data_IF_092603189650
#
_entry.id   IF_092603189650
#
_cell.length_a   1.000
_cell.length_b   1.000
_cell.length_c   1.000
_cell.angle_alpha   90.00
_cell.angle_beta   90.00
_cell.angle_gamma   90.00
#
_symmetry.space_group_name_H-M   'P 1'
#
loop_
_entity.id
_entity.type
_entity.pdbx_description
1 polymer ?
#
# COMPACT_ATOMS: atom_id res chain seq x y z
N UNK A 1 97.31 -85.22 52.37
CA UNK A 1 95.88 -85.26 53.10
C UNK A 1 95.18 -85.14 52.35
N UNK A 2 94.14 -85.97 51.61
CA UNK A 2 92.89 -85.96 50.91
C UNK A 2 91.77 -84.63 51.35
N UNK A 3 91.44 -83.72 50.49
CA UNK A 3 90.66 -82.45 50.51
C UNK A 3 89.10 -82.86 49.94
N UNK A 4 88.14 -82.26 50.45
CA UNK A 4 86.56 -81.94 49.43
C UNK A 4 87.01 -80.96 48.34
N UNK A 5 86.71 -81.88 47.50
CA UNK A 5 86.49 -81.05 45.70
C UNK A 5 85.87 -79.46 45.75
N UNK A 6 85.07 -79.18 46.17
CA UNK A 6 84.82 -77.74 46.18
C UNK A 6 85.09 -76.73 47.10
N UNK A 7 85.31 -77.19 48.39
CA UNK A 7 85.84 -76.14 49.30
C UNK A 7 87.15 -76.47 50.05
N UNK A 8 87.95 -77.50 49.33
CA UNK A 8 89.48 -77.59 49.55
C UNK A 8 89.60 -78.06 51.02
N UNK A 9 88.40 -78.63 51.72
CA UNK A 9 88.58 -79.03 53.45
C UNK A 9 89.48 -79.79 53.17
N UNK A 10 90.01 -80.25 54.93
CA UNK A 10 90.92 -81.90 54.75
C UNK A 10 89.54 -82.77 55.05
N UNK A 11 90.06 -83.81 54.72
CA UNK A 11 89.08 -85.02 55.21
C UNK A 11 90.06 -85.71 56.09
N UNK A 12 89.26 -86.26 56.84
CA UNK A 12 90.05 -87.30 58.20
C UNK A 12 89.86 -88.39 57.25
N UNK A 13 91.15 -88.76 57.81
CA UNK A 13 91.83 -90.09 57.51
C UNK A 13 91.20 -91.38 58.67
N UNK A 14 90.40 -92.32 57.45
CA UNK A 14 90.02 -93.59 58.85
C UNK A 14 91.24 -93.95 59.54
N UNK A 15 92.21 -94.30 59.07
CA UNK A 15 93.45 -95.09 59.42
C UNK A 15 94.12 -94.32 60.87
N UNK A 16 93.66 -93.09 60.98
CA UNK A 16 94.71 -92.48 62.33
C UNK A 16 94.00 -92.70 63.53
N UNK A 17 94.49 -92.22 64.40
CA UNK A 17 93.99 -92.17 66.26
C UNK A 17 92.85 -91.35 66.19
N UNK A 18 91.97 -91.38 66.90
CA UNK A 18 90.93 -90.44 67.40
C UNK A 18 91.67 -89.32 68.05
N UNK A 19 92.76 -89.88 69.06
CA UNK A 19 93.31 -88.59 69.56
C UNK A 19 94.25 -87.50 68.96
N UNK A 20 94.70 -87.68 67.69
CA UNK A 20 95.71 -87.09 66.67
C UNK A 20 94.59 -85.95 65.84
N UNK A 21 93.33 -87.24 65.31
CA UNK A 21 92.17 -86.64 64.62
C UNK A 21 91.39 -85.28 65.17
N UNK A 22 91.21 -85.26 66.94
CA UNK A 22 91.13 -83.78 67.19
C UNK A 22 91.68 -82.72 66.51
N UNK A 23 93.28 -82.65 66.32
CA UNK A 23 93.82 -81.77 65.46
C UNK A 23 93.39 -81.19 64.42
N UNK A 24 92.96 -82.17 63.52
CA UNK A 24 92.91 -81.82 62.13
C UNK A 24 90.62 -81.72 62.10
N UNK A 25 90.34 -82.44 63.17
CA UNK A 25 88.72 -81.73 63.21
C UNK A 25 88.37 -80.45 63.73
N UNK A 26 89.32 -79.78 64.39
CA UNK A 26 89.57 -78.03 64.79
C UNK A 26 89.96 -77.39 63.31
N UNK A 27 90.88 -78.00 63.00
CA UNK A 27 91.37 -77.20 61.85
C UNK A 27 90.56 -77.45 60.48
N UNK A 28 89.86 -78.44 60.32
CA UNK A 28 88.49 -78.41 59.62
C UNK A 28 87.10 -77.53 60.02
N UNK A 29 86.95 -77.52 60.80
CA UNK A 29 86.19 -76.74 62.06
C UNK A 29 86.41 -75.51 61.69
N UNK A 30 87.44 -74.55 61.79
CA UNK A 30 87.95 -73.46 61.14
C UNK A 30 88.01 -72.55 60.06
N UNK A 31 87.92 -74.16 59.18
CA UNK A 31 87.97 -73.88 57.69
C UNK A 31 86.65 -73.72 57.41
N UNK A 32 86.14 -74.67 57.62
CA UNK A 32 84.58 -74.81 57.70
C UNK A 32 83.60 -73.55 57.82
N UNK A 33 84.05 -72.72 59.46
CA UNK A 33 83.57 -71.58 59.65
C UNK A 33 83.86 -70.54 58.72
N UNK A 34 85.30 -70.56 58.83
CA UNK A 34 85.66 -69.06 57.49
C UNK A 34 84.83 -69.04 56.27
N UNK A 35 84.33 -70.32 55.42
CA UNK A 35 83.57 -70.87 54.45
C UNK A 35 82.19 -70.12 54.47
N UNK A 36 81.49 -70.62 55.34
CA UNK A 36 80.32 -69.99 55.74
C UNK A 36 80.26 -68.22 56.37
N UNK A 37 81.20 -68.04 56.65
CA UNK A 37 81.57 -66.62 56.68
C UNK A 37 81.34 -65.66 55.32
N UNK A 38 82.38 -66.26 54.67
CA UNK A 38 82.28 -66.11 53.51
C UNK A 38 81.26 -65.82 52.70
N UNK A 39 80.44 -66.98 52.24
CA UNK A 39 79.22 -66.90 52.11
C UNK A 39 77.81 -66.15 52.50
N UNK A 40 77.49 -66.09 53.74
CA UNK A 40 77.39 -65.03 54.37
C UNK A 40 77.55 -63.55 54.14
N UNK A 41 78.51 -62.62 54.09
CA UNK A 41 79.17 -62.16 53.37
C UNK A 41 78.59 -61.59 51.78
N UNK A 42 78.94 -63.28 51.18
CA UNK A 42 78.85 -62.95 49.55
C UNK A 42 76.68 -62.43 49.86
N UNK A 43 76.14 -63.35 50.48
CA UNK A 43 75.00 -63.37 50.44
C UNK A 43 74.13 -61.71 50.97
N UNK A 44 74.65 -61.41 52.28
CA UNK A 44 74.54 -60.09 52.45
C UNK A 44 74.77 -59.05 51.11
N UNK A 45 75.87 -59.31 50.54
CA UNK A 45 76.29 -58.37 49.57
C UNK A 45 75.31 -58.22 48.11
N UNK A 46 74.90 -59.71 48.55
CA UNK A 46 73.81 -59.68 46.59
C UNK A 46 72.02 -59.18 47.44
N UNK A 47 72.12 -59.23 48.62
CA UNK A 47 70.61 -58.96 49.30
C UNK A 47 70.49 -57.26 49.31
N UNK A 48 72.42 -56.60 49.42
CA UNK A 48 72.08 -55.32 49.44
C UNK A 48 72.11 -54.85 47.84
N UNK A 49 73.25 -55.46 47.02
CA UNK A 49 72.89 -55.26 45.28
C UNK A 49 71.23 -55.78 45.01
N UNK A 50 70.25 -54.93 45.78
CA UNK A 50 69.14 -55.00 44.97
C UNK A 50 68.91 -54.69 43.59
N UNK A 51 68.05 -55.14 42.71
CA UNK A 51 67.79 -55.24 41.79
C UNK A 51 66.39 -53.71 41.48
N UNK A 52 67.53 -52.20 41.73
CA UNK A 52 67.62 -51.55 41.70
C UNK A 52 66.46 -50.92 39.81
N UNK A 53 65.03 -51.10 39.83
CA UNK A 53 64.78 -50.74 38.72
C UNK A 53 64.96 -49.23 38.62
N UNK A 54 65.08 -48.30 37.95
CA UNK A 54 65.47 -47.39 37.79
C UNK A 54 63.57 -46.86 38.01
N UNK A 55 63.53 -45.70 38.73
CA UNK A 55 62.40 -44.86 38.71
C UNK A 55 61.86 -44.76 37.30
N UNK A 56 62.76 -43.62 37.09
CA UNK A 56 62.11 -43.46 35.39
C UNK A 56 61.72 -44.74 34.23
N UNK A 57 62.18 -45.75 34.08
CA UNK A 57 61.69 -47.16 33.69
C UNK A 57 60.17 -47.31 33.80
N UNK A 58 59.51 -47.58 35.55
CA UNK A 58 58.12 -47.38 35.65
C UNK A 58 57.70 -45.96 35.60
N UNK A 59 58.04 -44.84 35.69
CA UNK A 59 57.37 -43.35 35.21
C UNK A 59 57.02 -43.24 33.79
N UNK A 60 58.26 -43.67 33.22
CA UNK A 60 58.32 -43.70 31.37
C UNK A 60 57.03 -44.82 30.90
N UNK A 61 56.99 -45.82 31.60
CA UNK A 61 55.83 -46.84 31.11
C UNK A 61 54.00 -46.09 32.05
N UNK A 62 54.38 -45.68 32.99
CA UNK A 62 53.17 -45.24 33.61
C UNK A 62 52.23 -43.69 32.33
N UNK A 63 53.21 -42.76 31.95
CA UNK A 63 53.76 -41.77 31.27
C UNK A 63 53.49 -42.22 29.64
N UNK A 64 53.77 -43.50 29.42
CA UNK A 64 53.71 -43.75 27.60
C UNK A 64 52.53 -44.81 27.45
N UNK A 65 51.83 -44.86 29.08
CA UNK A 65 50.52 -45.20 28.42
C UNK A 65 49.46 -44.37 28.81
N UNK A 66 49.55 -42.94 29.86
CA UNK A 66 48.81 -41.91 29.80
C UNK A 66 48.79 -41.09 28.35
N UNK A 67 49.86 -41.64 27.43
CA UNK A 67 49.39 -40.83 26.26
C UNK A 67 49.37 -41.85 25.23
N UNK A 68 48.41 -43.46 25.69
CA UNK A 68 48.13 -43.99 24.89
C UNK A 68 46.55 -43.28 24.73
N UNK A 69 45.48 -43.50 23.91
CA UNK A 69 44.48 -42.90 23.58
C UNK A 69 43.41 -43.66 24.34
N UNK A 70 42.48 -42.72 24.95
CA UNK A 70 41.26 -43.46 26.22
C UNK A 70 40.30 -44.39 25.14
N UNK A 71 40.01 -45.45 25.49
CA UNK A 71 39.46 -46.35 25.16
C UNK A 71 37.96 -45.84 23.82
N UNK A 72 37.61 -44.87 24.56
CA UNK A 72 36.63 -43.51 23.93
C UNK A 72 37.29 -42.42 23.25
N UNK A 73 38.96 -42.34 23.29
CA UNK A 73 38.83 -41.33 21.82
C UNK A 73 38.13 -41.42 21.11
N UNK A 74 37.64 -40.37 20.01
CA UNK A 74 37.15 -40.55 18.72
C UNK A 74 38.01 -39.51 18.07
N UNK A 75 38.15 -39.72 17.00
CA UNK A 75 38.85 -38.71 15.76
C UNK A 75 37.86 -38.21 15.41
N UNK A 76 37.78 -36.38 14.65
CA UNK A 76 36.89 -36.49 13.94
C UNK A 76 37.68 -36.56 12.18
N UNK A 77 36.69 -37.21 11.74
CA UNK A 77 37.44 -37.10 10.07
C UNK A 77 37.69 -36.42 9.47
N UNK A 78 37.73 -34.43 9.56
CA UNK A 78 38.37 -33.82 9.30
C UNK A 78 39.92 -33.53 10.34
N UNK A 79 40.37 -34.30 11.15
CA UNK A 79 41.01 -34.07 12.00
C UNK A 79 42.44 -35.17 11.62
N UNK A 80 42.05 -36.10 10.56
CA UNK A 80 42.67 -36.98 9.71
C UNK A 80 43.57 -36.59 8.64
N UNK A 81 44.70 -36.18 9.46
CA UNK A 81 46.02 -35.29 8.04
C UNK A 81 46.46 -36.45 6.86
N UNK A 82 46.65 -38.05 8.08
CA UNK A 82 47.49 -38.96 6.99
C UNK A 82 46.96 -40.25 6.59
N UNK A 83 46.05 -40.33 6.39
CA UNK A 83 44.95 -41.03 5.96
C UNK A 83 44.86 -40.96 4.70
N UNK A 84 45.81 -41.42 3.74
CA UNK A 84 45.92 -42.10 2.06
C UNK A 84 45.06 -43.23 1.91
N UNK A 85 44.24 -42.88 1.07
CA UNK A 85 42.83 -44.10 0.85
C UNK A 85 43.67 -44.56 -0.37
N UNK A 86 44.54 -45.69 -0.35
CA UNK A 86 45.00 -45.70 -2.08
C UNK A 86 44.39 -46.75 -2.37
N UNK A 87 42.92 -47.72 -1.99
CA UNK A 87 42.71 -48.47 -2.31
C UNK A 87 41.33 -48.03 -2.82
N UNK A 88 40.89 -46.45 -2.63
CA UNK A 88 39.71 -46.07 -2.79
C UNK A 88 39.16 -45.71 -4.29
N UNK A 89 38.94 -46.45 -5.60
CA UNK A 89 38.17 -46.00 -6.51
C UNK A 89 38.34 -44.47 -6.59
N UNK A 90 38.50 -43.71 -7.51
CA UNK A 90 38.32 -42.18 -8.15
C UNK A 90 36.64 -41.94 -8.10
N UNK A 91 36.27 -41.30 -7.19
CA UNK A 91 34.82 -40.60 -7.00
C UNK A 91 33.99 -41.37 -6.28
N UNK A 92 34.61 -42.51 -5.66
CA UNK A 92 34.23 -43.42 -4.53
C UNK A 92 33.56 -41.96 -3.47
N UNK A 93 32.43 -41.94 -2.80
CA UNK A 93 31.60 -41.59 -1.41
C UNK A 93 31.96 -42.28 -0.20
N UNK A 94 32.19 -41.33 0.58
CA UNK A 94 31.83 -41.86 2.05
C UNK A 94 30.66 -42.41 2.30
N UNK A 95 30.33 -43.32 2.71
CA UNK A 95 28.77 -43.84 3.08
C UNK A 95 28.82 -44.70 4.57
N UNK A 96 27.86 -44.05 5.33
CA UNK A 96 27.18 -44.29 6.73
C UNK A 96 26.37 -46.10 6.22
N UNK A 97 26.70 -47.08 6.38
CA UNK A 97 26.25 -48.13 6.20
C UNK A 97 26.59 -49.40 7.31
N UNK A 98 24.93 -49.51 7.77
CA UNK A 98 25.31 -50.61 8.91
C UNK A 98 25.95 -50.13 10.29
N UNK A 99 26.13 -48.86 10.14
CA UNK A 99 26.74 -48.12 11.53
C UNK A 99 28.00 -47.73 11.42
N UNK A 100 28.75 -48.32 10.47
CA UNK A 100 30.40 -47.92 10.29
C UNK A 100 30.31 -47.29 8.81
N UNK A 101 31.54 -46.40 8.52
CA UNK A 101 31.29 -45.23 7.30
C UNK A 101 32.17 -46.75 6.67
N UNK A 102 32.08 -46.49 5.45
CA UNK A 102 33.06 -47.19 4.55
C UNK A 102 32.12 -46.94 2.97
N UNK A 103 32.89 -47.46 1.88
CA UNK A 103 32.85 -46.82 0.31
C UNK A 103 31.49 -47.46 0.06
N UNK A 104 30.87 -46.60 -0.24
CA UNK A 104 28.98 -46.86 -0.63
C UNK A 104 29.43 -47.49 -1.91
N UNK A 105 28.98 -48.76 -1.60
CA UNK A 105 29.03 -49.58 -2.84
C UNK A 105 28.48 -49.18 -4.25
N UNK A 106 28.11 -48.17 -4.34
CA UNK A 106 27.95 -47.49 -5.59
C UNK A 106 28.95 -46.34 -5.87
N UNK A 107 29.74 -46.20 -6.39
CA UNK A 107 30.43 -44.86 -7.14
C UNK A 107 29.52 -44.68 -7.67
N UNK A 108 29.16 -42.79 -7.84
CA UNK A 108 28.65 -42.35 -9.00
C UNK A 108 30.30 -41.75 -9.51
N UNK A 109 30.15 -42.07 -11.00
CA UNK A 109 30.99 -41.24 -12.04
C UNK A 109 30.60 -39.82 -11.66
N UNK A 110 31.47 -38.67 -12.15
CA UNK A 110 31.29 -37.24 -12.65
C UNK A 110 30.27 -36.80 -13.52
N UNK A 111 30.20 -38.34 -14.72
CA UNK A 111 29.13 -37.83 -15.58
C UNK A 111 28.12 -38.27 -14.82
N UNK A 112 27.69 -39.19 -13.84
CA UNK A 112 26.34 -39.63 -13.66
C UNK A 112 25.67 -39.04 -12.64
N UNK A 113 26.73 -37.82 -11.52
CA UNK A 113 26.45 -37.15 -11.34
C UNK A 113 25.75 -35.90 -11.66
N UNK A 114 26.69 -35.61 -13.16
CA UNK A 114 26.46 -34.39 -14.04
C UNK A 114 24.95 -35.10 -14.82
N UNK A 115 24.73 -35.88 -14.71
CA UNK A 115 23.27 -36.36 -15.27
C UNK A 115 22.27 -36.75 -14.99
N UNK A 116 22.35 -36.69 -13.13
CA UNK A 116 21.32 -36.86 -11.83
C UNK A 116 20.89 -35.26 -12.11
N UNK A 117 22.16 -34.76 -11.72
CA UNK A 117 21.84 -32.88 -11.63
C UNK A 117 21.14 -32.73 -13.02
N UNK A 118 21.49 -32.82 -14.58
CA UNK A 118 21.11 -32.49 -15.23
C UNK A 118 19.05 -32.65 -15.54
N UNK A 119 18.91 -34.26 -14.98
CA UNK A 119 17.92 -34.49 -14.79
C UNK A 119 16.58 -33.88 -14.25
N UNK A 120 17.57 -33.79 -12.85
CA UNK A 120 16.69 -33.18 -11.61
C UNK A 120 16.41 -31.49 -11.80
N UNK A 121 17.35 -30.77 -12.89
CA UNK A 121 17.87 -29.61 -13.13
C UNK A 121 17.39 -29.29 -14.38
N UNK A 122 16.34 -30.11 -15.06
CA UNK A 122 15.96 -29.82 -16.18
C UNK A 122 14.90 -28.39 -16.19
N UNK A 123 15.86 -27.34 -16.23
CA UNK A 123 15.25 -26.01 -15.89
C UNK A 123 14.39 -25.86 -17.46
N UNK A 124 14.47 -26.55 -19.07
CA UNK A 124 13.84 -26.95 -19.84
C UNK A 124 12.53 -27.24 -19.46
N UNK A 125 11.80 -28.13 -18.71
CA UNK A 125 10.72 -29.10 -18.29
C UNK A 125 10.52 -28.04 -17.51
N UNK A 126 10.84 -27.38 -16.53
CA UNK A 126 9.78 -26.58 -15.80
C UNK A 126 9.48 -25.09 -16.33
N UNK A 127 10.37 -25.00 -17.30
CA UNK A 127 10.26 -23.83 -18.41
C UNK A 127 8.96 -24.19 -19.38
N UNK A 128 9.05 -24.79 -19.73
CA UNK A 128 8.36 -25.93 -20.27
C UNK A 128 6.73 -25.91 -20.09
N UNK A 129 6.64 -26.46 -18.61
CA UNK A 129 5.15 -26.18 -17.92
C UNK A 129 4.84 -24.77 -17.32
N UNK A 130 5.57 -24.21 -16.72
CA UNK A 130 5.69 -23.06 -16.75
C UNK A 130 4.63 -21.97 -17.89
N UNK A 131 5.58 -21.67 -19.26
CA UNK A 131 5.41 -21.43 -20.91
C UNK A 131 3.46 -22.22 -20.68
N UNK A 132 3.37 -23.49 -20.49
CA UNK A 132 1.95 -23.65 -21.14
C UNK A 132 0.68 -23.44 -20.26
N UNK A 133 1.44 -23.30 -18.45
CA UNK A 133 0.77 -22.85 -17.44
C UNK A 133 -0.15 -21.18 -17.76
N UNK A 134 1.08 -20.61 -17.82
CA UNK A 134 0.83 -18.93 -18.55
C UNK A 134 0.57 -19.02 -19.97
N UNK A 135 0.62 -19.99 -20.89
CA UNK A 135 -0.61 -19.92 -22.21
C UNK A 135 -1.88 -19.78 -21.83
N UNK A 136 -1.84 -21.14 -21.17
CA UNK A 136 -3.25 -21.41 -20.51
C UNK A 136 -4.25 -19.85 -19.94
N UNK A 137 -3.70 -19.29 -18.68
CA UNK A 137 -3.90 -18.37 -18.43
C UNK A 137 -4.41 -17.04 -19.21
N UNK A 138 -3.17 -16.86 -19.86
CA UNK A 138 -3.78 -15.91 -20.88
C UNK A 138 -4.88 -16.37 -21.69
N UNK A 139 -5.16 -17.76 -22.16
CA UNK A 139 -6.11 -18.05 -23.32
C UNK A 139 -7.45 -17.72 -22.15
N UNK A 140 -7.62 -17.77 -20.66
CA UNK A 140 -8.65 -18.05 -20.12
C UNK A 140 -8.90 -16.04 -19.54
N UNK A 141 -8.61 -15.69 -19.60
CA UNK A 141 -8.27 -14.26 -19.54
C UNK A 141 -8.77 -13.66 -21.07
N UNK A 142 -8.37 -14.29 -21.95
CA UNK A 142 -8.64 -13.89 -23.20
C UNK A 142 -9.84 -14.24 -23.48
N UNK A 143 -11.06 -15.21 -22.95
CA UNK A 143 -11.97 -15.65 -23.07
C UNK A 143 -12.34 -16.29 -24.30
N UNK A 144 -11.18 -16.98 -24.91
CA UNK A 144 -11.25 -17.11 -26.44
C UNK A 144 -10.81 -16.39 -27.72
N UNK A 145 -10.64 -15.13 -27.20
CA UNK A 145 -10.31 -14.02 -28.24
C UNK A 145 -8.83 -14.16 -28.97
N UNK A 146 -8.66 -13.81 -30.26
CA UNK A 146 -7.61 -13.54 -30.57
C UNK A 146 -6.52 -12.48 -30.60
N UNK A 147 -5.82 -12.59 -30.37
CA UNK A 147 -4.62 -11.34 -30.14
C UNK A 147 -5.38 -10.20 -31.08
N UNK A 148 -5.57 -10.70 -32.41
CA UNK A 148 -6.34 -9.17 -33.28
C UNK A 148 -7.73 -8.75 -32.85
N UNK A 149 -8.21 -10.13 -31.74
CA UNK A 149 -10.29 -9.48 -31.28
C UNK A 149 -9.09 -8.23 -30.43
N UNK A 150 -8.24 -8.38 -29.59
CA UNK A 150 -7.94 -7.27 -28.85
C UNK A 150 -7.46 -5.69 -29.19
N UNK A 151 -6.51 -6.18 -30.12
CA UNK A 151 -6.21 -4.99 -30.97
C UNK A 151 -7.74 -4.40 -31.49
N UNK A 152 -8.94 -4.83 -32.17
CA UNK A 152 -9.96 -4.48 -32.35
C UNK A 152 -10.57 -3.65 -31.09
N UNK A 153 -10.58 -3.96 -29.92
CA UNK A 153 -10.73 -2.94 -28.62
C UNK A 153 -9.82 -1.68 -28.34
N UNK A 154 -8.61 -2.01 -28.59
CA UNK A 154 -7.72 -0.61 -28.40
C UNK A 154 -7.76 0.25 -29.42
N UNK A 155 -8.54 -0.71 -31.16
CA UNK A 155 -9.09 0.12 -31.79
C UNK A 155 -10.64 0.55 -32.01
N UNK A 156 -11.39 0.08 -31.35
CA UNK A 156 -12.71 0.66 -30.42
C UNK A 156 -12.36 1.60 -29.81
N UNK A 157 -11.68 1.72 -28.34
CA UNK A 157 -11.20 2.75 -27.71
C UNK A 157 -10.74 3.64 -28.71
N UNK A 158 -10.05 3.69 -29.41
CA UNK A 158 -9.60 4.99 -30.08
C UNK A 158 -10.63 5.39 -30.76
N UNK A 159 -11.21 4.73 -31.81
CA UNK A 159 -12.39 5.42 -32.38
C UNK A 159 -13.53 5.86 -31.78
N UNK A 160 -13.78 5.40 -30.41
CA UNK A 160 -14.82 6.07 -29.59
C UNK A 160 -14.24 7.12 -28.79
N UNK A 161 -13.13 7.74 -28.83
CA UNK A 161 -12.52 9.41 -28.16
C UNK A 161 -12.84 10.17 -29.16
N UNK A 162 -13.33 9.97 -30.18
CA UNK A 162 -13.70 11.17 -31.15
C UNK A 162 -14.90 11.24 -32.04
N UNK A 163 -15.66 10.33 -31.51
CA UNK A 163 -17.19 9.86 -32.15
C UNK A 163 -18.41 10.06 -31.56
N UNK A 164 -18.90 10.78 -30.30
CA UNK A 164 -19.58 11.42 -29.44
C UNK A 164 -20.82 10.07 -29.83
N UNK A 165 -21.27 10.22 -31.31
CA UNK A 165 -22.78 9.73 -31.55
C UNK A 165 -22.46 8.07 -31.92
N UNK A 166 -21.15 7.58 -31.69
CA UNK A 166 -20.91 6.12 -31.78
C UNK A 166 -20.93 5.67 -30.54
N UNK A 167 -20.39 6.46 -29.75
CA UNK A 167 -20.37 6.20 -28.22
C UNK A 167 -21.68 6.13 -27.70
N UNK A 168 -22.64 6.96 -27.86
CA UNK A 168 -24.11 7.36 -27.71
C UNK A 168 -25.04 5.65 -27.84
N UNK A 169 -24.75 5.42 -29.52
CA UNK A 169 -24.83 4.45 -29.98
C UNK A 169 -24.36 2.99 -29.39
N UNK A 170 -22.94 3.06 -28.58
CA UNK A 170 -23.13 1.80 -28.43
C UNK A 170 -23.87 1.29 -26.65
N UNK A 171 -23.70 2.15 -26.29
CA UNK A 171 -23.74 2.87 -25.22
C UNK A 171 -25.37 1.99 -24.93
N UNK A 172 -26.11 2.24 -26.21
CA UNK A 172 -27.46 2.05 -26.16
C UNK A 172 -27.90 0.73 -26.44
N UNK A 173 -26.77 0.29 -26.83
CA UNK A 173 -27.19 -1.17 -27.84
C UNK A 173 -26.63 -2.39 -26.48
N UNK A 174 -25.86 -1.33 -25.47
CA UNK A 174 -25.15 -2.29 -24.25
C UNK A 174 -26.19 -2.62 -22.86
N UNK A 175 -26.94 -1.42 -23.34
CA UNK A 175 -28.05 -1.31 -22.55
C UNK A 175 -29.05 -2.62 -22.62
N UNK A 176 -29.73 -2.82 -23.96
CA UNK A 176 -30.69 -3.39 -24.66
C UNK A 176 -29.95 -4.77 -24.29
N UNK A 177 -28.84 -5.02 -24.83
CA UNK A 177 -28.60 -6.51 -24.51
C UNK A 177 -28.15 -6.77 -23.03
N UNK A 178 -27.83 -6.25 -22.30
CA UNK A 178 -27.91 -6.20 -20.46
C UNK A 178 -29.42 -6.76 -19.82
N UNK A 179 -30.45 -6.19 -20.93
CA UNK A 179 -31.94 -6.10 -20.55
C UNK A 179 -32.18 -5.08 -19.54
N UNK A 180 -30.92 -3.83 -19.44
CA UNK A 180 -31.51 -2.74 -18.70
C UNK A 180 -32.21 -2.14 -20.59
N UNK A 181 -33.65 -2.08 -19.47
CA UNK A 181 -34.57 -1.27 -20.58
C UNK A 181 -34.37 0.16 -19.84
N UNK A 182 -33.28 1.08 -20.01
CA UNK A 182 -33.09 2.44 -19.96
C UNK A 182 -34.23 2.78 -21.12
N UNK A 183 -35.07 2.96 -21.19
CA UNK A 183 -35.87 4.15 -21.55
C UNK A 183 -35.21 5.88 -21.53
N UNK A 184 -34.96 6.14 -22.24
CA UNK A 184 -33.85 7.54 -21.96
C UNK A 184 -34.14 8.44 -21.34
N UNK A 185 -33.99 8.34 -20.14
CA UNK A 185 -33.95 9.26 -18.48
C UNK A 185 -32.30 9.42 -17.74
N UNK A 186 -31.66 9.30 -18.64
CA UNK A 186 -30.40 9.11 -18.36
C UNK A 186 -29.84 10.68 -18.63
N UNK A 187 -31.05 11.73 -18.91
CA UNK A 187 -30.67 13.21 -18.74
C UNK A 187 -30.71 13.64 -17.57
N UNK A 188 -29.51 13.49 -16.73
CA UNK A 188 -29.63 14.44 -15.47
C UNK A 188 -29.58 13.71 -14.33
N UNK A 189 -30.10 12.38 -14.42
CA UNK A 189 -29.79 12.44 -12.43
C UNK A 189 -28.46 12.91 -12.06
N UNK A 190 -28.13 13.87 -11.56
CA UNK A 190 -26.98 14.17 -10.99
C UNK A 190 -27.79 13.85 -9.40
N UNK A 191 -26.42 12.85 -9.03
CA UNK A 191 -26.82 12.59 -7.42
C UNK A 191 -25.90 13.46 -6.72
N UNK A 192 -26.82 14.12 -6.38
CA UNK A 192 -26.91 14.77 -4.87
C UNK A 192 -26.94 13.88 -3.93
N UNK A 193 -25.15 13.63 -3.48
CA UNK A 193 -25.45 12.97 -2.07
C UNK A 193 -25.45 14.22 -0.78
N UNK A 194 -26.50 13.86 -0.26
CA UNK A 194 -26.53 14.51 1.23
C UNK A 194 -26.13 13.98 2.09
N UNK A 195 -24.73 14.91 2.28
CA UNK A 195 -24.48 13.46 3.71
C UNK A 195 -24.71 14.83 4.90
N UNK A 196 -25.28 14.35 5.57
CA UNK A 196 -25.33 14.94 6.85
C UNK A 196 -26.31 13.86 7.76
N UNK A 197 -25.25 13.41 8.93
CA UNK A 197 -25.71 12.51 9.79
C UNK A 197 -26.83 13.20 10.99
N UNK A 198 -27.99 12.40 11.33
CA UNK A 198 -29.24 12.99 12.01
C UNK A 198 -30.00 13.23 11.04
N UNK A 199 -30.79 12.73 10.50
CA UNK A 199 -31.88 12.30 9.91
C UNK A 199 -32.27 12.03 8.43
N UNK A 200 -32.67 11.49 7.88
CA UNK A 200 -32.70 10.24 6.77
C UNK A 200 -33.75 11.44 5.65
N UNK A 201 -33.05 11.99 5.52
CA UNK A 201 -33.73 13.12 3.95
C UNK A 201 -34.01 12.00 3.02
N UNK A 202 -35.26 11.63 2.39
CA UNK A 202 -35.51 11.40 1.09
C UNK A 202 -36.30 12.28 0.23
N UNK A 203 -35.56 12.18 -0.72
CA UNK A 203 -35.35 13.37 -2.03
C UNK A 203 -36.71 12.33 -2.73
N UNK A 204 -37.89 12.56 -2.75
CA UNK A 204 -38.99 12.12 -4.23
C UNK A 204 -39.15 13.10 -4.92
N UNK A 205 -37.65 12.90 -5.95
CA UNK A 205 -38.69 13.69 -7.56
C UNK A 205 -39.29 13.16 -8.21
N UNK A 206 -40.85 13.79 -8.10
CA UNK A 206 -42.13 13.28 -9.33
C UNK A 206 -41.46 13.47 -10.70
N UNK A 207 -40.43 13.16 -11.60
CA UNK A 207 -40.73 13.85 -12.87
C UNK A 207 -41.76 13.30 -13.74
N UNK A 208 -43.02 14.01 -13.72
CA UNK A 208 -43.78 14.42 -14.63
C UNK A 208 -43.46 14.41 -15.99
N UNK A 209 -43.38 13.68 -16.76
CA UNK A 209 -43.29 14.03 -18.45
C UNK A 209 -44.32 14.63 -19.30
N UNK A 210 -45.62 14.53 -18.37
CA UNK A 210 -46.82 15.03 -18.94
C UNK A 210 -47.07 16.50 -18.14
N UNK A 211 -46.89 17.71 -18.58
CA UNK A 211 -47.20 18.78 -17.89
C UNK A 211 -47.01 19.01 -16.46
N UNK A 212 -46.59 18.43 -16.17
CA UNK A 212 -46.25 18.48 -14.23
C UNK A 212 -45.08 19.47 -13.71
N UNK A 213 -45.54 20.38 -13.10
CA UNK A 213 -44.01 20.77 -12.59
C UNK A 213 -43.68 19.69 -11.41
N UNK A 214 -42.39 19.78 -11.70
CA UNK A 214 -40.94 19.14 -10.90
C UNK A 214 -40.77 20.05 -9.59
N UNK A 215 -40.88 19.54 -8.42
CA UNK A 215 -41.45 19.99 -7.10
C UNK A 215 -40.42 19.55 -6.25
N UNK A 216 -39.57 20.25 -5.50
CA UNK A 216 -38.21 19.65 -5.08
C UNK A 216 -38.89 20.31 -3.08
N UNK A 217 -39.14 18.76 -2.48
CA UNK A 217 -40.20 19.64 -1.16
C UNK A 217 -39.13 19.12 -0.09
N UNK A 218 -38.61 19.99 0.95
CA UNK A 218 -37.70 19.46 2.30
C UNK A 218 -38.95 19.42 3.36
N UNK A 219 -38.54 18.08 3.74
CA UNK A 219 -39.72 18.02 5.24
C UNK A 219 -38.83 17.54 6.25
N UNK A 220 -39.14 18.50 7.53
CA UNK A 220 -38.46 18.15 8.66
C UNK A 220 -39.87 18.04 9.53
N UNK A 221 -39.25 17.09 10.53
CA UNK A 221 -40.53 16.80 11.64
C UNK A 221 -39.62 17.24 12.96
N UNK A 222 -41.15 17.28 13.95
CA UNK A 222 -40.18 18.56 15.36
C UNK A 222 -39.35 16.98 16.29
N UNK A 223 -38.20 17.42 17.00
CA UNK A 223 -37.67 16.92 17.83
C UNK A 223 -38.44 15.67 18.40
N UNK A 224 -37.15 14.55 18.71
CA UNK A 224 -38.15 13.10 19.53
C UNK A 224 -38.96 13.43 20.23
N UNK A 225 -39.08 14.50 21.60
CA UNK A 225 -39.69 15.09 22.14
C UNK A 225 -40.99 15.43 22.25
N UNK A 226 -41.32 15.76 20.88
CA UNK A 226 -42.71 16.44 20.05
C UNK A 226 -42.81 16.19 18.83
N UNK A 227 -42.50 14.56 18.29
CA UNK A 227 -42.53 14.49 16.89
C UNK A 227 -43.64 15.25 16.02
N UNK A 228 -44.36 15.77 16.38
CA UNK A 228 -45.55 15.90 15.46
C UNK A 228 -45.81 17.34 14.89
N UNK A 229 -45.12 17.96 15.87
CA UNK A 229 -45.24 19.68 15.14
C UNK A 229 -43.41 19.89 15.35
N UNK A 230 -42.88 21.05 14.27
CA UNK A 230 -42.25 22.24 14.58
C UNK A 230 -42.65 22.93 15.11
N UNK A 231 -40.99 23.61 16.13
CA UNK A 231 -41.66 24.81 16.84
C UNK A 231 -40.81 26.10 15.99
N UNK A 232 -41.34 27.37 16.24
CA UNK A 232 -40.90 28.78 16.30
C UNK A 232 -39.56 28.30 16.32
N UNK A 233 -38.83 28.80 14.82
CA UNK A 233 -37.29 29.12 14.53
C UNK A 233 -36.63 27.94 14.17
N UNK A 234 -37.66 26.52 14.47
CA UNK A 234 -37.51 25.68 13.42
C UNK A 234 -36.69 25.55 11.77
N UNK A 235 -35.83 25.14 11.69
CA UNK A 235 -35.34 25.00 9.82
C UNK A 235 -36.25 23.70 9.16
N UNK A 236 -36.59 24.18 8.91
CA UNK A 236 -37.91 23.24 7.75
C UNK A 236 -36.77 23.08 6.74
N UNK A 237 -36.39 23.80 5.69
CA UNK A 237 -35.54 23.19 4.82
C UNK A 237 -34.05 24.38 4.35
N UNK A 238 -33.14 24.05 3.86
CA UNK A 238 -31.82 24.40 3.39
C UNK A 238 -31.60 24.39 2.15
N UNK A 239 -31.30 25.31 1.26
CA UNK A 239 -30.09 24.92 0.21
C UNK A 239 -28.85 25.96 0.04
N UNK A 240 -28.02 24.87 -0.03
CA UNK A 240 -26.66 25.30 -0.01
C UNK A 240 -25.45 25.11 -0.86
N UNK A 241 -24.75 26.59 -1.17
CA UNK A 241 -23.65 26.63 -1.85
C UNK A 241 -22.47 26.23 -1.10
N UNK A 242 -21.75 24.98 -1.53
CA UNK A 242 -20.07 24.91 -0.68
C UNK A 242 -19.33 25.09 -2.06
N UNK A 243 -18.37 25.96 -1.82
CA UNK A 243 -17.54 25.93 -2.71
C UNK A 243 -16.26 25.02 -2.29
N UNK A 244 -15.79 24.16 -3.39
CA UNK A 244 -14.94 23.67 -2.92
C UNK A 244 -13.19 24.26 -2.95
N UNK A 245 -13.22 23.62 -1.71
CA UNK A 245 -11.45 24.18 -0.97
C UNK A 245 -10.64 23.50 -0.31
N UNK A 246 -10.62 21.64 -1.06
CA UNK A 246 -9.36 21.30 -0.74
C UNK A 246 -10.35 19.97 0.12
N UNK A 247 -10.49 20.44 1.21
CA UNK A 247 -11.49 19.59 2.00
C UNK A 247 -12.43 20.35 2.81
N UNK A 248 -13.66 20.10 2.95
CA UNK A 248 -15.28 20.79 3.25
C UNK A 248 -15.07 22.10 3.15
N UNK A 249 -15.85 22.59 2.30
CA UNK A 249 -16.43 23.78 1.78
C UNK A 249 -17.28 24.35 2.83
N UNK A 250 -16.75 25.58 3.55
CA UNK A 250 -17.85 26.52 4.29
C UNK A 250 -18.71 26.86 3.48
N UNK A 251 -19.82 26.90 3.90
CA UNK A 251 -21.44 27.43 3.36
C UNK A 251 -21.14 29.01 3.21
N UNK A 252 -21.00 29.30 1.96
CA UNK A 252 -20.96 30.82 1.35
C UNK A 252 -22.32 31.05 1.14
N UNK A 253 -23.46 30.25 0.64
CA UNK A 253 -24.55 30.87 0.46
C UNK A 253 -25.89 30.04 0.67
N UNK A 254 -26.64 30.45 1.53
CA UNK A 254 -27.61 29.60 1.81
C UNK A 254 -29.12 29.74 1.70
N UNK A 255 -30.35 29.69 1.13
CA UNK A 255 -31.65 29.97 1.23
C UNK A 255 -32.26 29.06 2.03
N UNK A 256 -32.91 29.06 3.11
CA UNK A 256 -33.07 28.98 4.32
C UNK A 256 -34.80 28.47 4.88
N UNK A 257 -36.08 27.46 4.94
CA UNK A 257 -37.28 27.81 5.26
C UNK A 257 -37.17 27.70 7.28
N UNK A 258 -37.85 28.71 7.84
CA UNK A 258 -37.96 28.53 8.71
C UNK A 258 -39.19 28.76 9.45
N UNK A 259 -39.74 27.81 10.05
CA UNK A 259 -40.92 27.78 11.18
C UNK A 259 -41.08 29.21 11.36
N UNK A 260 -42.28 29.89 11.51
CA UNK A 260 -42.45 31.34 12.23
C UNK A 260 -43.37 31.38 13.23
N UNK A 261 -43.97 30.37 13.52
CA UNK A 261 -44.52 29.81 14.91
C UNK A 261 -44.80 28.45 15.29
N UNK A 262 -45.30 28.22 16.16
CA UNK A 262 -45.30 26.64 16.37
C UNK A 262 -46.55 26.38 15.73
N UNK A 263 -45.79 24.93 14.89
CA UNK A 263 -47.17 24.12 13.63
C UNK A 263 -47.91 23.99 14.67
N UNK A 264 -49.24 23.68 13.86
CA UNK A 264 -50.26 22.76 15.11
C UNK A 264 -51.16 22.58 13.88
N UNK A 265 -52.20 21.48 13.71
CA UNK A 265 -53.62 21.32 12.82
C UNK A 265 -53.79 22.82 12.11
N UNK A 266 -54.13 23.77 12.79
CA UNK A 266 -54.44 24.98 11.94
C UNK A 266 -53.60 26.11 12.05
N UNK A 267 -52.05 25.73 12.25
CA UNK A 267 -51.04 26.55 12.14
C UNK A 267 -50.07 26.48 11.69
N UNK A 268 -49.97 27.08 10.34
CA UNK A 268 -48.28 27.03 9.34
C UNK A 268 -47.94 28.37 9.50
N UNK A 269 -46.93 28.76 9.59
CA UNK A 269 -46.36 29.45 9.48
C UNK A 269 -44.40 29.72 8.89
N UNK A 270 -44.15 29.95 7.82
CA UNK A 270 -42.80 29.86 7.41
C UNK A 270 -42.59 31.26 6.78
N UNK A 271 -41.09 31.12 6.93
CA UNK A 271 -39.97 32.56 6.39
C UNK A 271 -38.84 31.76 5.59
N UNK A 272 -38.62 32.16 4.27
CA UNK A 272 -37.83 31.73 3.67
C UNK A 272 -36.70 33.10 3.98
N UNK A 273 -35.32 32.43 3.95
CA UNK A 273 -34.17 33.78 4.29
C UNK A 273 -33.22 33.31 3.36
N UNK A 274 -32.52 34.50 2.49
CA UNK A 274 -31.14 34.07 1.69
C UNK A 274 -30.15 34.53 2.90
N UNK A 275 -28.99 33.95 3.19
CA UNK A 275 -27.74 34.28 3.65
C UNK A 275 -26.96 34.25 2.68
N UNK A 276 -25.93 35.08 2.95
CA UNK A 276 -24.75 34.95 2.04
C UNK A 276 -23.41 35.17 2.92
N UNK A 277 -22.29 35.26 2.44
CA UNK A 277 -21.30 35.17 3.52
C UNK A 277 -20.38 36.23 2.74
N UNK A 278 -20.02 37.46 3.06
CA UNK A 278 -19.51 38.60 2.94
C UNK A 278 -17.87 38.18 2.29
N UNK A 279 -16.99 38.76 1.73
CA UNK A 279 -15.79 38.58 1.41
C UNK A 279 -15.17 39.08 2.76
N UNK A 280 -14.16 38.03 2.81
CA UNK A 280 -13.31 38.47 3.85
C UNK A 280 -14.08 38.01 5.37
N UNK A 281 -14.91 37.38 4.99
CA UNK A 281 -15.80 36.44 6.66
C UNK A 281 -16.23 35.32 6.23
N UNK A 282 -16.19 34.93 7.82
CA UNK A 282 -16.20 33.25 8.38
C UNK A 282 -17.74 32.93 8.14
N UNK A 283 -18.70 33.85 8.77
CA UNK A 283 -19.98 33.09 8.77
C UNK A 283 -21.22 34.25 7.71
N UNK A 284 -22.00 33.27 7.33
CA UNK A 284 -23.14 33.59 6.19
C UNK A 284 -24.42 35.08 7.54
N UNK A 285 -24.08 35.67 6.69
CA UNK A 285 -25.42 37.00 7.13
C UNK A 285 -26.47 37.21 6.41
N UNK A 286 -27.37 37.41 6.72
CA UNK A 286 -28.85 37.67 6.04
C UNK A 286 -29.07 38.06 5.25
N UNK A 287 -29.38 38.28 4.27
CA UNK A 287 -29.44 39.33 2.90
C UNK A 287 -30.67 39.80 2.84
N UNK A 288 -31.94 38.49 2.83
CA UNK A 288 -32.75 38.92 2.26
C UNK A 288 -34.02 38.23 3.28
N UNK A 289 -35.03 38.65 3.44
CA UNK A 289 -36.25 38.00 4.22
C UNK A 289 -37.17 37.74 3.52
N UNK A 290 -37.92 37.07 3.21
CA UNK A 290 -38.88 36.58 2.29
C UNK A 290 -39.99 35.84 3.19
N UNK A 291 -40.93 36.98 3.67
CA UNK A 291 -42.05 35.95 4.45
C UNK A 291 -43.16 36.02 3.62
N UNK A 292 -43.42 34.57 3.55
CA UNK A 292 -44.94 34.21 3.36
C UNK A 292 -46.08 34.21 3.86
N UNK A 293 -46.54 35.24 4.41
CA UNK A 293 -47.35 34.96 5.27
C UNK A 293 -48.74 34.67 4.84
N UNK A 294 -49.07 33.75 4.36
CA UNK A 294 -49.85 33.14 3.43
C UNK A 294 -50.73 32.33 4.57
N UNK A 295 -52.13 33.05 4.78
CA UNK A 295 -52.99 32.74 5.44
C UNK A 295 -53.64 31.67 5.06
N UNK A 296 -53.40 30.16 5.89
CA UNK A 296 -54.48 29.30 5.53
C UNK A 296 -55.74 29.49 5.83
N UNK A 297 -56.93 30.21 5.58
CA UNK A 297 -58.09 30.31 5.94
C UNK A 297 -58.86 28.86 5.67
N UNK A 298 -59.74 28.17 6.48
CA UNK A 298 -60.35 26.56 6.14
C UNK A 298 -61.78 27.63 6.88
N UNK A 299 -62.80 27.68 5.60
CA UNK A 299 -64.28 28.01 5.94
C UNK A 299 -65.13 27.43 5.57
N UNK A 300 -65.34 26.72 5.69
CA UNK A 300 -66.62 25.13 5.19
C UNK A 300 -66.02 24.18 4.44
N UNK A 301 -66.63 24.13 3.07
CA UNK A 301 -65.51 23.14 1.94
C UNK A 301 -64.40 23.83 1.39
N UNK A 302 -64.27 25.31 1.45
CA UNK A 302 -63.55 26.03 0.70
C UNK A 302 -61.80 26.28 1.74
N UNK A 303 -61.13 26.23 0.91
CA UNK A 303 -59.53 26.55 1.52
C UNK A 303 -58.76 28.02 0.92
N UNK A 304 -58.99 29.38 1.29
CA UNK A 304 -58.33 30.38 0.51
C UNK A 304 -57.02 30.46 1.01
N UNK A 305 -56.38 30.87 0.02
CA UNK A 305 -55.03 31.00 0.00
C UNK A 305 -54.35 32.55 -0.31
N UNK A 306 -54.39 33.18 0.24
CA UNK A 306 -54.24 35.00 0.15
C UNK A 306 -53.22 35.30 1.55
N UNK A 307 -52.48 36.33 1.23
CA UNK A 307 -51.55 36.94 1.76
C UNK A 307 -51.97 37.88 3.20
N UNK A 308 -51.94 38.03 4.74
CA UNK A 308 -52.73 38.15 5.54
C UNK A 308 -52.95 39.49 5.51
N UNK A 309 -54.14 40.35 5.52
CA UNK A 309 -54.75 41.75 4.97
C UNK A 309 -53.41 43.12 5.31
N UNK A 310 -52.62 42.45 6.32
CA UNK A 310 -52.69 44.31 7.28
C UNK A 310 -51.13 44.32 7.13
N UNK A 311 -50.58 43.59 5.91
CA UNK A 311 -48.75 43.73 5.52
C UNK A 311 -48.51 44.19 3.99
N UNK A 312 -49.32 45.03 3.57
CA UNK A 312 -49.54 45.62 1.67
C UNK A 312 -48.50 46.40 2.19
N UNK A 313 -48.09 47.10 2.87
CA UNK A 313 -47.06 48.85 2.84
C UNK A 313 -45.40 48.37 3.56
N UNK A 314 -44.22 48.16 2.68
CA UNK A 314 -43.24 48.45 2.42
C UNK A 314 -42.36 48.08 1.14
N UNK A 315 -42.74 47.60 -0.26
CA UNK A 315 -41.76 47.34 -0.89
C UNK A 315 -40.76 48.18 -1.76
N UNK A 316 -41.05 49.15 -1.55
CA UNK A 316 -40.17 50.28 -2.26
C UNK A 316 -38.81 50.63 -1.72
N UNK A 317 -38.39 49.40 -1.11
CA UNK A 317 -36.78 50.31 -0.86
C UNK A 317 -35.08 49.00 -1.13
N UNK A 318 -35.73 47.91 -1.82
CA UNK A 318 -34.87 46.68 -2.17
C UNK A 318 -33.92 46.84 -3.76
N UNK A 319 -35.18 47.91 -4.70
CA UNK A 319 -34.01 48.12 -5.99
C UNK A 319 -32.69 49.23 -5.95
N UNK A 320 -32.85 50.19 -5.07
CA UNK A 320 -32.01 51.19 -4.36
C UNK A 320 -30.29 50.80 -4.10
N UNK A 321 -30.63 49.54 -3.41
CA UNK A 321 -29.19 49.52 -2.51
C UNK A 321 -28.47 48.12 -3.34
N UNK A 322 -29.02 47.43 -4.07
CA UNK A 322 -28.09 46.93 -5.61
C UNK A 322 -27.36 47.88 -6.39
N UNK A 323 -27.79 49.22 -6.51
CA UNK A 323 -27.13 49.71 -7.91
C UNK A 323 -25.70 50.07 -6.90
N UNK A 324 -25.61 50.44 -5.59
CA UNK A 324 -24.77 51.21 -4.95
C UNK A 324 -23.49 51.00 -4.41
N UNK A 325 -23.37 49.04 -4.90
CA UNK A 325 -22.23 48.46 -4.66
C UNK A 325 -21.46 47.29 -5.26
N UNK A 326 -21.73 48.12 -6.70
CA UNK A 326 -20.89 47.96 -7.78
C UNK A 326 -20.63 46.19 -8.74
N UNK A 327 -21.13 45.77 -7.77
CA UNK A 327 -20.86 44.39 -8.09
C UNK A 327 -21.83 43.98 -9.42
N UNK A 328 -21.35 44.20 -10.70
CA UNK A 328 -21.76 43.79 -11.79
C UNK A 328 -23.04 44.87 -12.52
N UNK A 329 -22.14 46.24 -12.06
CA UNK A 329 -22.82 47.37 -13.02
C UNK A 329 -22.50 46.65 -15.09
N UNK A 330 -24.00 45.86 -15.53
CA UNK A 330 -24.14 45.64 -16.68
C UNK A 330 -24.23 47.07 -17.64
N UNK A 331 -23.13 47.13 -18.59
CA UNK A 331 -23.05 48.40 -19.41
C UNK A 331 -24.20 48.27 -20.05
N UNK A 332 -24.92 49.45 -20.04
CA UNK A 332 -25.85 49.73 -20.55
C UNK A 332 -26.02 50.58 -21.73
N UNK A 333 -24.52 51.12 -22.13
CA UNK A 333 -24.11 51.62 -23.41
C UNK A 333 -24.40 51.35 -24.53
N UNK A 334 -25.95 51.89 -25.37
CA UNK A 334 -26.26 51.40 -26.40
C UNK A 334 -25.73 51.13 -28.14
N UNK A 335 -24.84 51.83 -27.97
CA UNK A 335 -23.76 52.43 -29.30
C UNK A 335 -23.02 51.41 -29.58
N UNK A 336 -23.31 50.49 -30.83
CA UNK A 336 -22.24 49.74 -31.42
C UNK A 336 -20.78 50.11 -31.90
N UNK A 337 -20.79 51.13 -32.09
CA UNK A 337 -19.52 51.97 -31.98
C UNK A 337 -18.84 52.68 -31.04
N UNK A 338 -18.91 52.16 -29.92
CA UNK A 338 -18.52 52.03 -28.43
C UNK A 338 -17.07 51.86 -28.16
N UNK A 339 -16.04 52.49 -28.78
CA UNK A 339 -14.69 51.95 -28.36
C UNK A 339 -14.31 52.19 -26.81
N UNK A 340 -14.74 52.77 -26.11
CA UNK A 340 -14.58 52.73 -24.57
C UNK A 340 -15.18 52.36 -23.42
N UNK A 341 -15.12 50.91 -22.64
CA UNK A 341 -15.89 50.31 -21.83
C UNK A 341 -15.22 50.86 -20.46
N UNK A 342 -16.35 50.24 -19.12
CA UNK A 342 -15.71 50.84 -17.65
C UNK A 342 -14.59 49.82 -17.83
N UNK A 343 -14.05 49.80 -16.97
CA UNK A 343 -12.49 48.69 -16.46
C UNK A 343 -13.73 47.72 -15.71
N UNK A 344 -13.54 46.72 -16.30
CA UNK A 344 -14.27 44.74 -15.66
C UNK A 344 -15.35 44.62 -16.61
N UNK A 345 -15.66 45.12 -17.75
CA UNK A 345 -16.70 44.89 -18.67
C UNK A 345 -16.33 43.98 -19.53
N UNK A 346 -17.23 42.91 -19.37
CA UNK A 346 -16.94 41.79 -20.24
C UNK A 346 -18.08 42.18 -21.71
N UNK A 347 -16.89 41.53 -22.69
CA UNK A 347 -17.58 41.32 -24.25
C UNK A 347 -17.04 40.36 -24.56
N UNK A 348 -18.08 39.99 -25.44
CA UNK A 348 -18.08 38.62 -26.71
C UNK A 348 -17.07 39.01 -27.94
N UNK A 349 -15.93 38.40 -28.32
CA UNK A 349 -14.98 38.87 -29.43
C UNK A 349 -14.57 37.69 -29.89
N UNK A 350 -14.66 37.64 -31.04
CA UNK A 350 -14.70 36.72 -32.10
C UNK A 350 -12.74 36.61 -32.22
N UNK A 351 -12.61 35.43 -32.69
CA UNK A 351 -11.16 35.10 -33.15
C UNK A 351 -11.46 34.52 -34.56
N UNK A 352 -10.32 34.78 -35.29
CA UNK A 352 -10.11 34.31 -36.45
C UNK A 352 -9.98 32.92 -36.30
N UNK A 353 -10.10 32.19 -37.69
CA UNK A 353 -10.61 30.42 -37.56
C UNK A 353 -8.95 29.88 -37.30
N UNK A 354 -9.76 28.55 -36.34
CA UNK A 354 -8.24 28.03 -36.29
C UNK A 354 -7.11 28.32 -35.36
N UNK A 355 -7.80 30.07 -34.55
CA UNK A 355 -6.89 30.40 -33.61
C UNK A 355 -7.25 30.14 -32.49
N UNK A 356 -6.22 29.45 -31.59
CA UNK A 356 -6.82 29.39 -30.08
C UNK A 356 -6.25 30.56 -28.93
N UNK A 357 -6.71 31.10 -28.42
CA UNK A 357 -6.24 32.80 -27.62
C UNK A 357 -5.97 31.70 -26.38
N UNK A 358 -4.78 32.13 -25.77
CA UNK A 358 -4.11 32.14 -24.34
C UNK A 358 -5.53 32.55 -23.86
N UNK A 359 -5.89 31.68 -22.58
CA UNK A 359 -6.28 32.43 -21.19
C UNK A 359 -5.60 33.64 -20.45
N UNK A 360 -6.10 34.59 -20.19
CA UNK A 360 -5.46 36.05 -18.94
C UNK A 360 -4.11 36.60 -19.97
N UNK A 361 -4.11 36.54 -21.15
CA UNK A 361 -3.28 36.81 -22.23
C UNK A 361 -3.86 37.85 -22.89
N UNK A 362 -2.89 39.43 -22.64
CA UNK A 362 -3.77 40.29 -23.05
C UNK A 362 -3.66 40.49 -25.17
N UNK A 363 -4.56 40.89 -25.48
CA UNK A 363 -5.36 41.51 -26.53
C UNK A 363 -5.21 42.37 -27.12
N UNK A 364 -5.10 43.19 -28.50
CA UNK A 364 -5.70 44.39 -28.99
C UNK A 364 -7.25 43.49 -29.66
N UNK A 365 -8.22 44.13 -28.77
CA UNK A 365 -9.34 43.81 -29.36
C UNK A 365 -9.66 45.19 -30.45
N UNK A 366 -10.60 44.60 -31.69
CA UNK A 366 -11.36 45.95 -32.19
C UNK A 366 -12.21 45.56 -32.82
N UNK A 367 -13.10 46.54 -33.30
CA UNK A 367 -14.62 46.57 -34.02
C UNK A 367 -14.51 46.09 -35.18
N UNK A 368 -14.99 44.85 -35.59
CA UNK A 368 -15.26 44.03 -37.01
C UNK A 368 -15.33 45.33 -37.69
N UNK A 369 -15.65 44.98 -39.21
CA UNK A 369 -15.63 46.08 -40.27
C UNK A 369 -16.96 46.23 -40.61
N UNK A 370 -17.82 45.52 -39.75
CA UNK A 370 -19.60 45.55 -40.29
C UNK A 370 -19.81 46.09 -38.68
N UNK A 371 -19.51 46.55 -37.92
CA UNK A 371 -19.89 47.39 -36.57
C UNK A 371 -20.57 46.32 -36.01
N UNK A 372 -20.97 45.39 -36.01
CA UNK A 372 -21.68 44.04 -35.35
C UNK A 372 -20.80 43.29 -34.19
N UNK A 373 -19.88 43.36 -34.42
CA UNK A 373 -19.33 42.48 -33.16
C UNK A 373 -17.52 42.69 -33.26
N UNK A 374 -16.67 42.44 -32.46
CA UNK A 374 -15.56 42.74 -32.02
C UNK A 374 -14.75 41.62 -32.30
N UNK A 375 -13.06 42.07 -32.71
CA UNK A 375 -12.74 41.04 -33.00
C UNK A 375 -10.97 41.51 -32.60
N UNK A 376 -10.43 39.82 -32.70
CA UNK A 376 -8.94 40.37 -32.26
C UNK A 376 -8.22 40.45 -34.21
N UNK A 377 -8.34 40.69 -34.61
CA UNK A 377 -8.12 40.48 -36.03
C UNK A 377 -8.80 41.49 -37.52
N UNK A 378 -9.80 41.98 -36.66
CA UNK A 378 -11.43 42.70 -37.64
C UNK A 378 -10.18 44.19 -38.04
N UNK A 379 -10.30 44.61 -39.04
CA UNK A 379 -10.01 46.02 -39.77
C UNK A 379 -10.30 47.26 -38.96
N UNK A 380 -11.20 47.46 -38.06
CA UNK A 380 -11.76 48.83 -37.68
C UNK A 380 -10.56 49.25 -36.50
N UNK A 381 -11.21 50.42 -35.78
CA UNK A 381 -10.53 50.79 -35.11
C UNK A 381 -10.66 49.98 -33.38
N UNK A 382 -9.24 50.35 -32.63
CA UNK A 382 -9.57 49.29 -31.85
C UNK A 382 -9.76 49.71 -30.60
N UNK A 383 -9.80 48.77 -29.92
CA UNK A 383 -11.15 49.59 -28.43
C UNK A 383 -9.69 50.42 -27.13
N UNK A 384 -10.13 51.19 -26.51
CA UNK A 384 -9.24 51.58 -26.01
C UNK A 384 -8.78 50.57 -24.86
N UNK A 385 -8.07 50.87 -23.80
CA UNK A 385 -7.23 49.55 -22.65
C UNK A 385 -7.04 48.52 -23.38
N UNK A 386 -6.56 47.52 -21.92
CA UNK A 386 -5.77 46.46 -22.22
C UNK A 386 -6.72 45.15 -22.09
N UNK A 387 -7.54 44.57 -22.84
CA UNK A 387 -7.97 43.44 -22.91
C UNK A 387 -7.53 42.08 -22.47
N UNK A 388 -8.21 41.01 -21.63
CA UNK A 388 -7.52 39.94 -21.24
C UNK A 388 -8.71 38.75 -21.16
N UNK A 389 -8.20 38.05 -22.24
CA UNK A 389 -9.01 36.70 -22.35
C UNK A 389 -9.46 35.90 -21.39
N UNK A 390 -10.83 35.39 -21.11
CA UNK A 390 -10.83 34.52 -20.35
C UNK A 390 -11.54 33.24 -20.09
N UNK A 391 -11.70 32.87 -21.71
CA UNK A 391 -12.62 31.87 -22.06
C UNK A 391 -13.31 31.68 -23.37
N UNK A 392 -13.27 30.74 -24.02
CA UNK A 392 -14.16 30.69 -24.82
C UNK A 392 -15.65 30.24 -24.81
N UNK A 393 -16.34 31.13 -25.18
CA UNK A 393 -17.77 31.06 -25.09
C UNK A 393 -18.84 30.07 -25.98
N UNK A 394 -18.13 29.66 -27.17
CA UNK A 394 -18.93 28.96 -27.77
C UNK A 394 -18.16 29.62 -29.48
N UNK A 395 -18.56 28.19 -30.48
CA UNK A 395 -18.13 28.48 -31.83
C UNK A 395 -19.30 29.14 -32.43
N UNK A 396 -19.11 29.84 -33.12
CA UNK A 396 -20.50 30.14 -34.23
C UNK A 396 -20.56 29.33 -35.66
N UNK A 397 -19.55 28.46 -35.64
CA UNK A 397 -20.24 27.69 -36.65
C UNK A 397 -18.74 28.26 -37.79
N UNK A 398 -18.44 27.32 -39.12
CA UNK A 398 -17.15 27.28 -40.22
C UNK A 398 -16.06 27.92 -39.21
N UNK A 399 -16.01 27.30 -37.68
CA UNK A 399 -14.60 27.54 -36.97
C UNK A 399 -14.05 28.86 -36.51
N UNK A 400 -15.25 29.54 -36.56
CA UNK A 400 -15.30 30.81 -35.95
C UNK A 400 -15.64 30.90 -34.25
N UNK A 401 -14.49 30.50 -33.54
CA UNK A 401 -14.58 30.91 -31.97
C UNK A 401 -15.16 32.25 -31.26
N UNK A 402 -15.98 31.77 -30.63
CA UNK A 402 -16.09 33.38 -29.47
C UNK A 402 -15.65 33.27 -28.41
N UNK A 403 -14.67 33.98 -28.00
CA UNK A 403 -14.12 34.76 -26.57
C UNK A 403 -14.71 34.88 -25.65
N UNK A 404 -14.89 35.58 -24.02
CA UNK A 404 -15.00 35.88 -23.12
C UNK A 404 -13.56 37.14 -23.11
N UNK A 405 -13.87 38.49 -23.54
CA UNK A 405 -12.46 39.51 -22.99
C UNK A 405 -12.72 40.46 -22.19
N UNK A 406 -12.07 40.27 -21.00
CA UNK A 406 -12.28 41.59 -19.80
C UNK A 406 -11.51 42.93 -20.09
N UNK A 407 -12.04 43.92 -19.70
CA UNK A 407 -11.22 44.92 -19.71
C UNK A 407 -10.51 45.18 -18.23
N UNK A 408 -8.81 45.23 -18.44
CA UNK A 408 -8.10 44.63 -17.20
C UNK A 408 -7.51 46.23 -17.08
N UNK A 409 -7.65 46.67 -17.71
CA UNK A 409 -6.67 48.45 -17.88
C UNK A 409 -7.05 49.63 -18.32
#
# INVERSE_FOLDING_TARGET
>A
MATTPNLNLPLLDSAENVSEDHQKINVFLQALDARLGEIAVTLASLAVAGHSHEIAKINGLAEALALRALTDHLHKLNDLSDVNVTDAPDGSVLQKVGGAWGFGGRGYSVAEINNLLAEKVSVAGLQSDLDATRDAAVAVVMGGATTAQLDTLKELSEALLDNDSEIAALISSMATKAGWNISNTFAARQYCSVDGGHGSWEAFGYGGVDHGSALVLGIARGSKANPEYLKYGDLIASVRARPWIGSFGATKGMLVWLATQDHGPDQFGTEARVAVTPNGQTAPQVAAIFRNDLSLQVSGDKIFIGPSKDEAIHEGNLVEKAAAVGIGSVYEGSNANNLNFPIGTIIAVAAPTNTYLQRNKAYTVRLGTDTRYYSTTGGGSALIGTWACRGMSGDWGSGNYVYNFQRIA
#
